data_IF_297432157483
#
_entry.id   IF_297432157483
#
_cell.length_a   1.000
_cell.length_b   1.000
_cell.length_c   1.000
_cell.angle_alpha   90.00
_cell.angle_beta   90.00
_cell.angle_gamma   90.00
#
_symmetry.space_group_name_H-M   'P 1'
#
loop_
_entity.id
_entity.type
_entity.pdbx_description
1 polymer ?
#
# COMPACT_ATOMS: atom_id res chain seq x y z
N UNK A 1 -13.54 7.59 3.59
CA UNK A 1 -14.85 8.37 3.40
C UNK A 1 -15.48 8.95 2.00
N UNK A 2 -14.35 10.30 2.28
CA UNK A 2 -14.21 11.24 1.05
C UNK A 2 -14.16 10.95 -0.65
N UNK A 3 -13.30 10.15 -0.56
CA UNK A 3 -12.94 9.47 -1.91
C UNK A 3 -14.28 8.39 -1.99
N UNK A 4 -14.97 8.07 -1.59
CA UNK A 4 -15.58 7.18 -1.54
C UNK A 4 -16.89 7.81 -2.31
N UNK A 5 -17.17 9.36 -1.84
CA UNK A 5 -17.93 10.26 -2.44
C UNK A 5 -17.45 10.66 -4.01
N UNK A 6 -16.18 10.90 -3.93
CA UNK A 6 -15.96 11.39 -5.66
C UNK A 6 -16.12 10.07 -6.35
N UNK A 7 -15.94 9.31 -5.52
CA UNK A 7 -16.04 7.55 -6.94
C UNK A 7 -17.49 8.09 -7.44
N UNK A 8 -18.80 8.19 -6.64
CA UNK A 8 -20.02 8.36 -6.76
C UNK A 8 -20.56 9.88 -7.78
N UNK A 9 -19.77 10.99 -7.53
CA UNK A 9 -20.14 11.82 -7.76
C UNK A 9 -18.97 12.06 -9.12
N UNK A 10 -18.03 12.11 -9.11
CA UNK A 10 -17.13 11.82 -10.01
C UNK A 10 -16.20 10.59 -10.74
N UNK A 11 -17.56 9.84 -11.41
CA UNK A 11 -17.14 8.58 -11.66
C UNK A 11 -15.94 8.76 -12.81
N UNK A 12 -14.69 7.33 -12.51
CA UNK A 12 -14.07 7.49 -13.18
C UNK A 12 -13.50 5.94 -13.72
N UNK A 13 -12.84 5.57 -14.70
CA UNK A 13 -12.72 4.23 -14.97
C UNK A 13 -11.62 4.00 -13.84
N UNK A 14 -12.46 2.60 -13.64
CA UNK A 14 -11.49 1.70 -12.57
C UNK A 14 -10.71 0.78 -12.97
N UNK A 15 -9.70 1.15 -13.66
CA UNK A 15 -7.78 0.43 -13.58
C UNK A 15 -7.66 -0.25 -12.46
N UNK A 16 -7.57 0.69 -11.30
CA UNK A 16 -7.34 0.20 -10.19
C UNK A 16 -7.86 0.05 -9.11
N UNK A 17 -8.14 -1.19 -8.53
CA UNK A 17 -9.08 -1.44 -7.67
C UNK A 17 -8.90 -1.81 -6.02
N UNK A 18 -9.55 -2.27 -4.97
CA UNK A 18 -9.40 -2.39 -4.33
C UNK A 18 -8.50 -4.10 -4.13
N UNK A 19 -8.87 -4.71 -4.81
CA UNK A 19 -8.29 -6.36 -5.11
C UNK A 19 -7.32 -6.13 -6.14
N UNK A 20 -7.00 -5.43 -7.09
CA UNK A 20 -6.51 -5.35 -8.00
C UNK A 20 -6.79 -6.41 -9.36
N UNK A 21 -5.83 -7.07 -9.61
CA UNK A 21 -5.68 -8.26 -11.22
C UNK A 21 -6.17 -9.63 -9.99
N UNK A 22 -5.91 -9.71 -8.76
CA UNK A 22 -5.86 -10.72 -8.40
C UNK A 22 -5.78 -11.10 -6.39
N UNK A 23 -7.32 -11.15 -6.30
CA UNK A 23 -7.34 -11.41 -4.77
C UNK A 23 -6.57 -11.91 -3.81
N UNK A 24 -6.12 -13.50 -4.33
CA UNK A 24 -5.50 -14.44 -3.45
C UNK A 24 -3.71 -13.59 -3.35
N UNK A 25 -3.28 -12.94 -4.93
CA UNK A 25 -2.13 -12.55 -4.45
C UNK A 25 -1.40 -11.37 -3.64
N UNK A 26 -2.75 -10.41 -3.69
CA UNK A 26 -3.07 -9.41 -3.08
C UNK A 26 -2.95 -9.41 -2.08
N UNK A 27 -3.87 -10.47 -1.03
CA UNK A 27 -3.50 -11.45 0.11
C UNK A 27 -2.26 -11.27 0.76
N UNK A 28 -1.42 -11.90 0.08
CA UNK A 28 -0.06 -12.00 0.35
C UNK A 28 0.81 -10.95 1.06
N UNK A 29 0.84 -9.86 0.15
CA UNK A 29 1.02 -8.48 0.94
C UNK A 29 0.44 -8.10 2.37
N UNK A 30 -0.41 -7.90 2.69
CA UNK A 30 -0.93 -7.99 4.33
C UNK A 30 -0.19 -9.75 5.33
N UNK A 31 -0.43 -10.45 4.56
CA UNK A 31 0.30 -11.68 5.27
C UNK A 31 1.26 -11.37 5.59
N UNK A 32 2.02 -11.74 4.51
CA UNK A 32 3.79 -11.20 4.95
C UNK A 32 4.05 -10.11 6.01
N UNK A 33 3.19 -8.75 5.74
CA UNK A 33 3.46 -7.94 6.96
C UNK A 33 3.15 -8.23 8.35
N UNK A 34 1.95 -9.00 8.45
CA UNK A 34 1.41 -9.56 9.49
C UNK A 34 2.65 -10.54 10.44
N UNK A 35 2.89 -11.58 9.22
CA UNK A 35 3.76 -12.13 9.89
C UNK A 35 5.17 -12.20 10.32
N UNK A 36 5.82 -11.20 9.73
CA UNK A 36 7.10 -10.63 9.95
C UNK A 36 6.69 -9.27 11.31
N UNK A 37 5.61 -8.77 11.21
CA UNK A 37 5.80 -7.51 12.57
C UNK A 37 5.13 -8.83 13.71
N UNK A 38 4.27 -9.80 13.65
CA UNK A 38 3.72 -10.85 14.55
C UNK A 38 5.10 -11.65 15.37
N UNK A 39 6.08 -12.02 14.25
CA UNK A 39 7.29 -12.90 14.40
C UNK A 39 8.57 -11.69 15.57
N UNK A 40 8.62 -10.69 15.10
CA UNK A 40 9.23 -9.41 15.79
C UNK A 40 8.63 -9.05 16.75
N UNK A 41 7.49 -8.27 16.89
CA UNK A 41 6.90 -7.97 18.29
C UNK A 41 7.03 -6.53 17.76
N UNK A 42 6.46 -5.64 18.72
CA UNK A 42 6.63 -4.69 19.09
C UNK A 42 6.25 -3.94 20.23
N UNK A 43 7.08 -3.45 21.42
CA UNK A 43 7.30 -3.14 22.44
C UNK A 43 6.04 -2.14 22.44
N UNK A 44 5.64 -1.77 23.87
CA UNK A 44 4.69 -0.90 23.80
C UNK A 44 4.51 -0.47 25.55
N UNK A 45 3.85 0.74 25.40
CA UNK A 45 3.71 0.83 27.36
C UNK A 45 2.47 0.62 27.68
N UNK A 46 1.87 -0.44 27.09
CA UNK A 46 0.31 -0.58 26.98
C UNK A 46 0.42 -2.08 28.23
N UNK A 47 1.65 -2.81 28.04
CA UNK A 47 1.60 -3.98 29.43
C UNK A 47 0.95 -5.09 28.08
N UNK A 48 0.67 -4.78 26.95
CA UNK A 48 0.11 -6.05 26.50
C UNK A 48 1.59 -7.03 25.44
N UNK A 49 1.29 -8.22 25.55
CA UNK A 49 2.55 -8.73 24.62
C UNK A 49 2.67 -8.55 23.30
N UNK A 50 3.67 -8.28 23.01
CA UNK A 50 4.52 -7.51 21.93
C UNK A 50 3.97 -8.25 20.40
N UNK A 51 4.40 -9.79 20.69
CA UNK A 51 3.67 -10.08 19.62
C UNK A 51 1.78 -9.85 19.40
N UNK A 52 0.85 -10.04 20.13
CA UNK A 52 0.02 -9.66 20.42
C UNK A 52 -0.53 -7.96 19.93
N UNK A 53 0.24 -7.24 20.39
CA UNK A 53 0.58 -5.73 20.44
C UNK A 53 0.45 -5.35 18.55
N UNK A 54 1.64 -5.81 18.24
CA UNK A 54 1.95 -5.63 17.13
C UNK A 54 1.38 -6.23 15.97
N UNK A 55 0.50 -7.47 15.81
CA UNK A 55 -0.81 -7.70 15.43
C UNK A 55 -2.31 -6.60 15.27
N UNK A 56 -2.24 -6.23 16.30
CA UNK A 56 -3.23 -5.22 16.70
C UNK A 56 -3.14 -3.92 16.42
N UNK A 57 -1.43 -3.42 16.45
CA UNK A 57 -1.37 -1.78 15.63
C UNK A 57 -1.08 -2.38 14.15
N UNK A 58 -0.83 -3.00 13.26
CA UNK A 58 -0.26 -3.10 12.21
C UNK A 58 -2.00 -3.59 11.56
N UNK A 59 -2.93 -4.15 12.58
CA UNK A 59 -4.49 -3.99 11.93
C UNK A 59 -5.29 -2.72 11.84
N UNK A 60 -4.42 -1.83 12.75
CA UNK A 60 -5.11 -0.24 12.50
C UNK A 60 -4.50 0.22 11.44
N UNK A 61 -2.99 0.14 11.50
CA UNK A 61 -2.62 1.22 10.83
C UNK A 61 -2.47 0.92 9.04
N UNK A 62 -3.04 -0.97 8.91
CA UNK A 62 -3.43 -1.03 7.67
C UNK A 62 -4.49 -0.79 7.32
N UNK A 63 -5.75 -0.62 8.06
CA UNK A 63 -7.11 0.06 7.84
C UNK A 63 -7.01 1.36 7.64
N UNK A 64 -6.12 2.27 8.37
CA UNK A 64 -6.05 3.90 7.94
C UNK A 64 -5.45 3.73 6.47
N UNK A 65 -4.17 3.14 6.48
CA UNK A 65 -3.52 3.10 5.12
C UNK A 65 -4.58 2.80 3.65
N UNK A 66 -5.11 1.72 3.81
CA UNK A 66 -6.10 1.64 2.97
C UNK A 66 -6.74 2.48 2.88
N UNK A 67 -7.68 3.65 3.51
CA UNK A 67 -8.17 4.19 3.44
C UNK A 67 -7.66 5.69 2.81
N UNK A 68 -5.89 5.75 2.72
CA UNK A 68 -5.34 6.82 2.28
C UNK A 68 -4.98 6.48 0.61
N UNK A 69 -4.76 4.94 0.92
CA UNK A 69 -4.07 4.39 -0.65
C UNK A 69 -5.35 4.45 -1.77
N UNK A 70 -6.49 4.18 -0.99
CA UNK A 70 -7.56 4.32 -1.74
C UNK A 70 -8.04 5.70 -2.24
N UNK A 71 -8.12 6.58 -1.33
CA UNK A 71 -7.98 7.89 -2.22
C UNK A 71 -6.83 8.76 -3.18
N UNK A 72 -5.41 8.33 -2.52
CA UNK A 72 -4.33 8.66 -3.42
C UNK A 72 -3.73 7.80 -4.71
N UNK A 73 -3.86 6.29 -4.53
CA UNK A 73 -3.17 5.21 -5.77
C UNK A 73 -5.12 4.26 -6.12
N UNK A 74 -5.74 4.37 -5.96
CA UNK A 74 -7.25 4.33 -6.10
C UNK A 74 -7.78 5.94 -6.51
N UNK A 75 -8.30 6.56 -6.15
CA UNK A 75 -9.12 7.66 -6.95
C UNK A 75 -8.14 8.36 -8.04
N UNK A 76 -7.38 9.07 -7.13
CA UNK A 76 -6.38 10.02 -7.79
C UNK A 76 -5.86 9.04 -9.15
N UNK A 77 -4.99 8.43 -8.95
CA UNK A 77 -4.71 7.94 -10.11
C UNK A 77 -5.06 7.31 -11.47
N UNK A 78 -6.31 6.70 -11.06
CA UNK A 78 -7.67 6.68 -12.08
C UNK A 78 -8.52 7.63 -12.42
N UNK A 79 -8.11 8.99 -11.67
CA UNK A 79 -8.83 10.07 -12.56
C UNK A 79 -7.63 10.52 -13.59
N UNK A 80 -6.68 10.46 -12.92
CA UNK A 80 -4.90 10.86 -14.12
C UNK A 80 -5.11 9.81 -15.73
N UNK A 81 -5.79 9.25 -15.63
CA UNK A 81 -6.39 8.25 -16.91
C UNK A 81 -4.90 8.02 -17.66
N UNK A 82 -4.65 8.40 -18.92
CA UNK A 82 -3.54 8.08 -19.50
C UNK A 82 -2.55 9.02 -19.15
N UNK A 83 -2.23 9.92 -18.30
CA UNK A 83 -0.83 10.80 -17.76
C UNK A 83 -0.03 9.77 -17.15
N UNK A 84 1.20 9.93 -18.13
CA UNK A 84 2.16 9.42 -17.41
C UNK A 84 2.82 8.69 -16.16
N UNK A 85 2.91 7.92 -15.76
CA UNK A 85 3.59 6.65 -14.49
C UNK A 85 4.41 8.07 -13.71
N UNK A 86 5.38 8.49 -14.57
CA UNK A 86 6.54 9.15 -13.29
C UNK A 86 5.66 10.79 -12.98
N UNK A 87 4.65 11.14 -13.84
CA UNK A 87 3.75 12.51 -13.73
C UNK A 87 2.94 12.19 -12.22
N UNK A 88 1.72 11.36 -12.37
CA UNK A 88 1.20 10.14 -10.90
C UNK A 88 1.86 9.99 -10.51
N UNK A 89 3.01 9.57 -9.81
CA UNK A 89 3.56 9.27 -8.60
C UNK A 89 3.74 10.49 -8.00
N UNK A 90 4.45 11.54 -8.93
CA UNK A 90 4.74 13.27 -8.13
C UNK A 90 3.61 13.29 -8.18
N UNK A 91 2.97 13.73 -8.76
CA UNK A 91 1.37 14.34 -8.04
C UNK A 91 0.89 13.68 -7.12
N UNK A 92 1.09 12.55 -7.08
CA UNK A 92 0.20 11.63 -5.93
C UNK A 92 1.31 12.31 -4.44
N UNK A 93 2.23 11.87 -4.89
CA UNK A 93 4.01 12.23 -3.77
C UNK A 93 3.84 13.47 -3.21
N UNK A 94 3.82 14.62 -3.96
CA UNK A 94 3.36 16.21 -3.74
C UNK A 94 1.82 16.36 -2.79
N UNK A 95 0.54 15.55 -3.41
CA UNK A 95 -0.84 16.02 -2.45
C UNK A 95 -0.70 14.74 -1.15
N UNK A 96 -0.05 13.61 -1.35
CA UNK A 96 -0.17 13.42 0.07
C UNK A 96 0.89 13.90 1.08
N UNK A 97 2.04 14.45 0.47
CA UNK A 97 2.60 15.03 1.39
C UNK A 97 1.83 16.08 1.84
N UNK A 98 1.74 17.20 1.12
CA UNK A 98 1.14 18.71 1.39
C UNK A 98 -0.31 18.05 2.67
N UNK A 99 -0.90 17.05 2.49
CA UNK A 99 -2.12 16.42 2.94
C UNK A 99 -1.46 16.38 4.70
N UNK A 100 -0.56 16.33 4.67
CA UNK A 100 0.25 15.96 6.09
C UNK A 100 0.04 17.20 7.18
N UNK A 101 0.61 18.23 6.62
CA UNK A 101 0.05 19.47 7.04
C UNK A 101 -0.87 20.08 8.23
N UNK A 102 -2.25 18.60 7.72
CA UNK A 102 -3.28 18.82 8.45
C UNK A 102 -3.42 18.16 8.90
N UNK A 103 -2.28 17.20 9.55
CA UNK A 103 -2.58 15.89 10.57
C UNK A 103 -1.36 16.32 11.70
N UNK A 104 0.43 16.69 10.82
CA UNK A 104 1.35 16.53 11.73
C UNK A 104 1.52 18.22 12.54
N UNK A 105 1.71 18.51 13.48
CA UNK A 105 1.49 19.64 14.20
C UNK A 105 3.00 20.06 14.02
N UNK A 106 4.19 19.69 13.92
CA UNK A 106 5.75 19.71 13.54
C UNK A 106 6.47 18.52 12.62
N UNK A 107 7.47 18.42 11.88
CA UNK A 107 8.13 17.85 10.89
C UNK A 107 9.29 17.62 11.35
N UNK A 108 9.96 18.07 12.82
CA UNK A 108 11.12 17.70 13.26
C UNK A 108 11.69 16.48 13.72
N UNK A 109 11.16 15.19 13.40
CA UNK A 109 11.31 14.04 13.43
C UNK A 109 11.90 13.51 12.12
N UNK A 110 11.41 14.35 10.74
CA UNK A 110 11.52 14.02 9.46
C UNK A 110 13.02 15.05 9.25
N UNK A 111 13.15 16.46 9.75
CA UNK A 111 14.32 17.12 9.02
C UNK A 111 13.63 18.15 8.88
N UNK A 112 12.57 18.33 9.10
CA UNK A 112 11.98 19.40 8.38
C UNK A 112 10.21 18.82 7.32
N UNK A 113 9.55 19.85 6.74
CA UNK A 113 8.95 19.59 6.50
C UNK A 113 9.38 19.56 5.16
N UNK A 114 10.20 20.31 4.38
CA UNK A 114 11.14 19.75 2.70
C UNK A 114 11.35 18.19 2.61
N UNK A 115 11.83 18.10 3.76
CA UNK A 115 12.82 16.77 4.23
C UNK A 115 11.17 15.25 3.69
N UNK A 116 10.24 15.83 4.68
CA UNK A 116 8.82 14.93 4.78
C UNK A 116 8.30 14.66 3.05
N UNK A 117 8.24 16.10 3.06
CA UNK A 117 7.63 16.17 1.31
C UNK A 117 8.49 15.08 0.19
N UNK A 118 9.95 15.33 0.51
CA UNK A 118 10.93 14.37 -0.26
C UNK A 118 10.79 13.08 -0.46
N UNK A 119 10.41 12.59 0.85
CA UNK A 119 10.32 11.28 1.15
C UNK A 119 8.83 10.52 0.63
N UNK A 120 8.02 11.67 0.80
CA UNK A 120 6.73 11.32 0.41
C UNK A 120 7.09 11.25 -1.33
N UNK A 121 7.37 12.28 -1.68
CA UNK A 121 7.52 11.87 -3.29
C UNK A 121 8.20 10.75 -4.06
N UNK A 122 9.47 10.65 -3.26
CA UNK A 122 10.07 9.29 -3.63
C UNK A 122 9.26 8.08 -3.08
N UNK A 123 8.90 7.99 -2.08
CA UNK A 123 8.12 6.54 -1.56
C UNK A 123 7.34 6.87 -2.51
N UNK A 124 6.34 7.65 -2.98
CA UNK A 124 5.08 7.47 -3.49
C UNK A 124 5.57 6.69 -5.06
N UNK A 125 6.68 6.76 -5.68
CA UNK A 125 7.10 6.39 -6.87
C UNK A 125 6.96 4.51 -6.41
N UNK A 126 7.39 4.02 -5.49
CA UNK A 126 7.17 2.61 -5.10
C UNK A 126 5.68 2.28 -5.11
N UNK A 127 4.66 2.96 -4.73
CA UNK A 127 3.60 2.89 -4.05
C UNK A 127 2.77 2.86 -5.29
N UNK A 128 2.88 3.86 -6.00
CA UNK A 128 2.50 4.09 -7.61
C UNK A 128 2.81 3.09 -8.28
N UNK A 129 4.27 2.27 -8.38
CA UNK A 129 4.71 1.34 -9.24
C UNK A 129 3.99 -0.01 -8.36
N UNK A 130 3.72 -0.09 -7.27
CA UNK A 130 3.11 -1.41 -6.91
C UNK A 130 1.58 -1.26 -7.74
N UNK A 131 0.73 -0.35 -7.47
CA UNK A 131 -0.60 -0.31 -8.31
C UNK A 131 -0.53 -0.30 -9.38
N UNK A 132 0.81 0.07 -10.23
CA UNK A 132 0.49 -0.30 -11.96
C UNK A 132 1.07 -1.68 -12.24
N UNK A 133 1.83 -2.47 -11.11
CA UNK A 133 2.28 -3.72 -11.39
C UNK A 133 0.92 -4.56 -10.78
N UNK A 134 0.10 -4.46 -10.07
CA UNK A 134 -1.19 -5.52 -9.24
C UNK A 134 -2.24 -4.62 -9.31
N UNK A 135 -2.48 -3.79 -10.02
CA UNK A 135 -3.91 -2.44 -9.62
C UNK A 135 -4.78 -3.06 -8.71
N UNK A 136 -3.53 -3.15 -7.36
CA UNK A 136 -4.20 -3.41 -6.07
C UNK A 136 -3.95 -2.36 -5.20
N UNK A 137 -5.17 -1.20 -4.98
CA UNK A 137 -4.59 -0.71 -3.73
C UNK A 137 -4.57 -1.23 -1.76
N UNK A 138 -4.99 -2.42 -2.01
CA UNK A 138 -4.82 -3.36 -0.88
C UNK A 138 -3.21 -3.52 -1.08
N UNK A 139 -2.49 -3.73 -2.10
CA UNK A 139 -0.72 -4.43 -2.07
C UNK A 139 -0.23 -2.78 -1.29
N UNK A 140 -0.60 -1.40 -2.13
CA UNK A 140 -0.32 -0.32 -1.94
C UNK A 140 -0.13 0.23 0.09
N UNK A 141 -1.58 -0.07 0.41
CA UNK A 141 -1.58 -0.19 1.53
C UNK A 141 -0.59 -0.99 2.56
N UNK A 142 -0.82 -2.12 2.25
CA UNK A 142 0.43 -3.45 2.78
C UNK A 142 1.62 -2.49 2.91
N UNK A 143 2.32 -2.11 1.53
CA UNK A 143 3.53 -1.44 1.41
C UNK A 143 3.79 -0.43 2.08
N UNK A 144 2.56 0.87 2.14
CA UNK A 144 2.23 1.58 2.77
C UNK A 144 2.25 1.63 4.65
N UNK A 145 2.15 0.29 5.23
CA UNK A 145 2.16 0.02 6.76
C UNK A 145 3.29 -0.45 7.15
N UNK A 146 4.33 -0.74 6.51
CA UNK A 146 5.66 -1.40 6.56
C UNK A 146 6.57 -0.96 7.22
N UNK A 147 6.05 1.04 6.81
CA UNK A 147 6.58 2.10 8.18
C UNK A 147 6.37 2.36 9.28
N UNK A 148 5.12 1.75 10.05
CA UNK A 148 4.70 2.21 11.23
C UNK A 148 5.88 2.12 12.20
N UNK A 149 6.87 1.11 11.77
CA UNK A 149 8.31 1.13 12.98
C UNK A 149 9.12 0.44 12.00
N UNK A 150 10.78 1.49 12.02
CA UNK A 150 11.73 1.10 11.38
C UNK A 150 12.38 0.42 11.86
N UNK A 151 12.35 -0.77 11.93
CA UNK A 151 13.21 -1.76 12.39
C UNK A 151 13.36 -3.29 11.51
N UNK A 152 13.97 -4.12 12.09
CA UNK A 152 14.59 -5.20 11.33
C UNK A 152 13.33 -5.29 10.64
N UNK A 153 11.93 -6.12 11.40
CA UNK A 153 11.40 -6.33 10.71
C UNK A 153 10.61 -5.82 9.15
N UNK A 154 11.06 -4.32 9.05
CA UNK A 154 10.64 -3.24 8.40
C UNK A 154 11.25 -3.57 7.31
N UNK A 155 13.02 -3.91 7.26
CA UNK A 155 13.62 -4.33 5.99
C UNK A 155 13.33 -5.43 5.50
N UNK A 156 13.20 -6.64 6.20
CA UNK A 156 12.18 -8.05 6.03
C UNK A 156 11.07 -7.74 5.03
N UNK A 157 10.45 -7.09 5.48
CA UNK A 157 8.61 -7.02 4.76
C UNK A 157 9.33 -5.97 3.42
N UNK A 158 10.37 -5.04 3.24
CA UNK A 158 10.93 -4.44 2.30
C UNK A 158 10.69 -5.21 1.38
N UNK A 159 12.24 -6.06 1.62
CA UNK A 159 12.76 -7.40 0.42
C UNK A 159 11.65 -8.30 0.03
N UNK A 160 11.03 -9.02 0.90
CA UNK A 160 9.78 -9.81 0.60
C UNK A 160 8.56 -9.07 -0.71
N UNK A 161 8.42 -7.57 -0.13
CA UNK A 161 7.56 -7.09 -1.25
C UNK A 161 7.90 -6.97 -2.35
N UNK A 162 9.34 -6.58 -2.37
CA UNK A 162 9.91 -6.15 -3.57
C UNK A 162 10.00 -7.33 -4.38
N UNK A 163 10.25 -8.70 -3.74
CA UNK A 163 10.67 -10.35 -4.24
C UNK A 163 8.99 -10.30 -4.76
N UNK A 164 7.57 -10.00 -4.12
CA UNK A 164 6.51 -10.92 -4.29
C UNK A 164 6.20 -9.92 -6.10
N UNK A 165 6.46 -8.15 -5.69
CA UNK A 165 6.14 -7.79 -6.68
C UNK A 165 7.04 -7.94 -8.07
N UNK A 166 8.15 -8.44 -7.70
CA UNK A 166 9.35 -8.67 -9.28
C UNK A 166 8.93 -9.86 -9.81
N UNK A 167 8.42 -10.86 -9.24
CA UNK A 167 7.40 -12.61 -9.50
C UNK A 167 5.44 -12.01 -9.57
N UNK A 168 5.20 -11.30 -9.37
CA UNK A 168 3.94 -10.95 -9.69
C UNK A 168 2.91 -11.82 -10.53
N UNK A 169 3.80 -11.58 -12.15
CA UNK A 169 3.49 -12.41 -13.32
C UNK A 169 3.34 -13.79 -13.33
N UNK A 170 3.84 -14.30 -12.08
CA UNK A 170 4.73 -15.63 -12.47
C UNK A 170 4.16 -16.53 -11.06
N UNK A 171 3.39 -15.68 -10.19
CA UNK A 171 2.48 -16.65 -9.45
C UNK A 171 1.02 -16.99 -10.25
N UNK A 172 0.98 -18.17 -9.63
CA UNK A 172 -0.21 -18.69 -10.37
C UNK A 172 -0.93 -19.38 -9.45
N UNK A 173 -2.22 -19.63 -8.47
CA UNK A 173 -2.58 -20.23 -7.60
C UNK A 173 -3.55 -21.08 -8.35
N UNK A 174 -3.87 -20.83 -9.54
CA UNK A 174 -5.10 -21.59 -10.39
C UNK A 174 -4.41 -22.46 -11.67
N UNK A 175 -4.33 -23.59 -11.50
CA UNK A 175 -4.49 -24.31 -13.25
C UNK A 175 -6.18 -23.77 -13.86
N UNK A 176 -5.51 -22.79 -15.09
CA UNK A 176 -6.73 -22.81 -16.06
C UNK A 176 -7.69 -24.01 -16.23
N UNK A 177 -8.87 -24.05 -16.08
CA UNK A 177 -9.83 -25.13 -16.15
C UNK A 177 -9.91 -24.93 -17.56
N UNK A 178 -9.66 -24.39 -18.57
CA UNK A 178 -9.82 -24.16 -19.84
C UNK A 178 -8.81 -25.71 -20.43
N UNK A 179 -8.00 -26.07 -19.72
CA UNK A 179 -7.33 -27.28 -20.09
C UNK A 179 -8.35 -28.53 -20.14
N UNK A 180 -9.53 -28.78 -19.29
CA UNK A 180 -10.21 -30.07 -18.71
C UNK A 180 -11.04 -30.16 -20.22
N UNK A 181 -11.56 -29.09 -20.57
CA UNK A 181 -12.48 -28.98 -21.51
C UNK A 181 -12.06 -29.76 -22.48
N UNK A 182 -10.70 -29.64 -23.00
CA UNK A 182 -10.15 -29.90 -24.69
C UNK A 182 -10.00 -31.52 -24.45
N UNK A 183 -9.73 -32.51 -23.25
CA UNK A 183 -9.85 -33.63 -23.19
C UNK A 183 -10.86 -34.14 -23.02
N UNK A 184 -12.53 -33.84 -22.81
CA UNK A 184 -13.44 -34.31 -23.25
C UNK A 184 -14.29 -34.22 -24.67
#
# INVERSE_FOLDING_TARGET
>A
LVSLLFYRFAPVNKQITFWGSSNFKSLLFPLVLFTCYGIYGIPNDHGIDPHIWSILFCAMAMLYNAMEEYAWRGYLLNSLGKTPFWIKSLLSGIFWGFWHLLIFENFDQYGGFLMFLLFCIVFSFILTFSVHRTGSVLVAAAIHTFLIQMNFATVVCFILFMILLGIWNRISFVKKESDLSAMS
#
